data_IF_186607212966
#
_entry.id   IF_186607212966
#
_cell.length_a   1.000
_cell.length_b   1.000
_cell.length_c   1.000
_cell.angle_alpha   90.00
_cell.angle_beta   90.00
_cell.angle_gamma   90.00
#
_symmetry.space_group_name_H-M   'P 1'
#
loop_
_entity.id
_entity.type
_entity.pdbx_description
1 polymer ?
#
# COMPACT_ATOMS: atom_id res chain seq x y z
N UNK A 1 -9.22 1.33 9.88
CA UNK A 1 -8.22 1.31 10.83
C UNK A 1 -6.92 1.21 10.11
N UNK A 2 -6.16 -0.04 10.06
CA UNK A 2 -4.95 -0.60 10.25
C UNK A 2 -4.84 0.02 8.46
N UNK A 3 -5.74 -0.04 7.71
CA UNK A 3 -5.72 -0.26 6.56
C UNK A 3 -5.42 1.38 6.50
N UNK A 4 -5.61 2.42 6.74
CA UNK A 4 -5.54 4.00 6.61
C UNK A 4 -4.16 4.52 7.10
N UNK A 5 -3.35 3.56 7.82
CA UNK A 5 -2.31 3.58 8.19
C UNK A 5 -0.93 3.30 7.49
N UNK A 6 -1.28 2.36 6.65
CA UNK A 6 0.06 1.81 5.56
C UNK A 6 0.20 2.51 4.53
N UNK A 7 1.57 2.28 4.04
CA UNK A 7 1.87 2.73 2.65
C UNK A 7 1.06 2.56 1.77
N UNK A 8 1.45 3.55 0.59
CA UNK A 8 0.79 3.29 -0.46
C UNK A 8 1.42 1.97 -1.32
N UNK A 9 0.33 1.85 -2.31
CA UNK A 9 0.51 0.74 -2.90
C UNK A 9 1.30 0.22 -4.31
N UNK A 10 2.37 -0.64 -4.97
CA UNK A 10 2.77 -0.32 -6.19
C UNK A 10 2.02 -0.13 -7.35
N UNK A 11 0.23 -0.83 -7.21
CA UNK A 11 -0.82 -0.43 -7.78
C UNK A 11 -0.75 0.92 -8.31
N UNK A 12 -0.35 2.20 -7.68
CA UNK A 12 -0.40 3.33 -7.66
C UNK A 12 0.63 3.56 -9.20
N UNK A 13 1.71 3.28 -9.08
CA UNK A 13 2.90 3.01 -10.15
C UNK A 13 2.16 3.22 -11.36
N UNK A 14 1.74 1.64 -11.61
CA UNK A 14 0.97 1.15 -12.58
C UNK A 14 -0.21 1.68 -13.19
N UNK A 15 -0.73 2.15 -12.31
CA UNK A 15 -2.27 3.09 -12.31
C UNK A 15 -1.80 4.41 -13.81
N UNK A 16 -0.83 4.82 -12.83
CA UNK A 16 -0.10 6.39 -13.45
C UNK A 16 0.93 5.93 -14.55
N UNK A 17 1.53 4.69 -14.83
CA UNK A 17 1.78 4.34 -16.09
C UNK A 17 1.06 4.53 -17.04
N UNK A 18 0.02 3.59 -16.81
CA UNK A 18 -0.53 3.49 -18.13
C UNK A 18 -1.51 5.06 -18.26
N UNK A 19 -2.31 5.42 -17.40
CA UNK A 19 -2.79 7.04 -17.71
C UNK A 19 -1.67 7.99 -17.96
N UNK A 20 -0.89 8.18 -17.27
CA UNK A 20 0.25 9.52 -17.39
C UNK A 20 1.10 8.66 -17.13
N UNK A 21 1.85 8.52 -18.22
CA UNK A 21 3.51 7.87 -18.10
C UNK A 21 4.77 8.90 -17.86
N UNK A 22 4.56 10.36 -17.87
CA UNK A 22 5.40 10.74 -18.09
C UNK A 22 5.20 11.21 -16.08
N UNK A 23 4.12 10.92 -15.41
CA UNK A 23 4.20 11.29 -14.29
C UNK A 23 4.62 9.77 -13.02
N UNK A 24 4.61 8.69 -13.90
CA UNK A 24 5.07 7.24 -13.38
C UNK A 24 6.34 7.09 -12.47
N UNK A 25 7.65 8.33 -12.62
CA UNK A 25 8.60 8.26 -11.80
C UNK A 25 8.15 8.69 -10.42
N UNK A 26 7.35 9.87 -10.82
CA UNK A 26 7.01 10.99 -9.61
C UNK A 26 5.89 9.47 -8.51
N UNK A 27 5.35 9.08 -9.13
CA UNK A 27 4.60 7.85 -8.26
C UNK A 27 5.07 7.02 -7.44
N UNK A 28 6.07 6.47 -8.32
CA UNK A 28 7.42 5.47 -7.95
C UNK A 28 7.95 6.28 -6.46
N UNK A 29 8.04 7.21 -6.80
CA UNK A 29 9.23 7.79 -5.66
C UNK A 29 8.24 7.98 -4.84
N UNK A 30 6.70 8.60 -4.88
CA UNK A 30 6.39 9.00 -3.51
C UNK A 30 5.83 7.31 -2.58
N UNK A 31 5.39 6.58 -3.69
CA UNK A 31 5.22 5.18 -3.12
C UNK A 31 6.76 4.48 -2.51
N UNK A 32 7.72 4.84 -2.63
CA UNK A 32 9.01 4.21 -1.74
C UNK A 32 9.24 5.30 -1.01
N UNK A 33 9.03 6.29 -0.94
CA UNK A 33 9.04 7.41 0.23
C UNK A 33 8.21 7.05 1.39
N UNK A 34 6.79 6.43 1.23
CA UNK A 34 5.91 6.09 1.72
C UNK A 34 5.94 5.14 2.26
N UNK A 35 6.48 3.91 1.62
CA UNK A 35 7.01 2.96 2.01
C UNK A 35 8.53 2.45 3.18
N UNK A 36 9.65 3.47 2.76
CA UNK A 36 10.39 3.84 3.85
C UNK A 36 10.01 4.28 5.43
N UNK A 37 8.98 5.11 5.16
CA UNK A 37 8.67 6.20 6.36
C UNK A 37 7.54 5.27 7.38
N UNK A 38 7.32 3.76 6.31
CA UNK A 38 6.08 3.12 7.24
C UNK A 38 6.62 2.34 8.41
N UNK A 39 7.95 2.44 8.68
CA UNK A 39 8.46 1.58 9.86
C UNK A 39 7.97 2.48 11.19
N UNK A 40 8.00 3.73 11.17
CA UNK A 40 7.58 4.82 12.00
C UNK A 40 5.84 5.60 12.27
N UNK A 41 5.84 5.34 10.74
CA UNK A 41 4.11 5.82 10.50
C UNK A 41 3.23 5.12 11.22
N UNK A 42 2.82 3.99 10.33
CA UNK A 42 2.16 2.81 10.80
C UNK A 42 1.76 2.76 12.21
N UNK A 43 2.84 2.26 13.11
CA UNK A 43 2.60 1.99 14.71
C UNK A 43 1.85 3.47 15.53
N UNK A 44 2.74 4.54 15.02
CA UNK A 44 2.35 5.48 15.42
C UNK A 44 0.80 6.33 15.35
N UNK A 45 0.38 6.08 14.05
CA UNK A 45 -1.15 6.30 13.74
C UNK A 45 -1.91 5.01 14.50
N UNK A 46 -1.01 3.66 14.07
CA UNK A 46 -2.05 2.39 14.94
C UNK A 46 -2.27 3.07 15.98
N UNK A 47 -1.03 3.49 16.79
CA UNK A 47 -1.35 4.06 18.48
C UNK A 47 -2.54 4.48 18.99
N UNK A 48 -2.20 5.80 18.14
CA UNK A 48 -3.49 7.09 17.72
C UNK A 48 -4.81 6.53 17.39
N UNK A 49 -4.93 5.93 16.40
CA UNK A 49 -5.92 5.89 16.02
C UNK A 49 -6.83 4.32 16.42
N UNK A 50 -6.28 3.24 16.83
CA UNK A 50 -6.31 1.99 17.60
C UNK A 50 -6.56 1.59 18.86
N UNK A 51 -4.85 2.39 19.53
CA UNK A 51 -4.52 2.39 21.28
C UNK A 51 -5.44 2.92 21.91
N UNK A 52 -6.40 3.09 21.96
CA UNK A 52 -7.75 3.97 22.86
C UNK A 52 -8.70 2.82 22.80
N UNK A 53 -8.60 1.28 22.11
CA UNK A 53 -9.84 0.39 21.99
C UNK A 53 -9.14 -0.94 22.04
N UNK A 54 -8.14 -1.41 21.49
CA UNK A 54 -7.14 -2.66 21.48
C UNK A 54 -5.56 -2.45 21.94
N UNK A 55 -4.62 -2.83 22.82
CA UNK A 55 -3.35 -3.04 23.01
C UNK A 55 -2.84 -2.94 21.69
N UNK A 56 -2.06 -1.97 21.51
CA UNK A 56 -0.83 -1.76 20.18
C UNK A 56 0.66 -2.13 20.41
N UNK A 57 1.34 -3.41 20.22
CA UNK A 57 2.78 -3.55 20.75
C UNK A 57 3.38 -2.44 19.33
N UNK A 58 3.67 -1.24 19.79
CA UNK A 58 4.42 -0.64 18.52
C UNK A 58 5.77 -0.93 18.40
N UNK A 59 6.85 -1.86 19.35
CA UNK A 59 7.59 -2.28 19.05
C UNK A 59 7.80 -3.30 18.19
N UNK A 60 7.22 -4.07 18.48
CA UNK A 60 6.38 -5.65 17.99
C UNK A 60 5.77 -5.11 16.11
N UNK A 61 5.58 -4.18 16.40
CA UNK A 61 4.81 -3.63 14.74
C UNK A 61 5.97 -2.82 13.82
N UNK A 62 6.72 -1.95 14.76
CA UNK A 62 8.53 -2.04 14.01
C UNK A 62 8.91 -2.86 13.72
N UNK A 63 9.50 -3.54 14.52
CA UNK A 63 10.16 -5.38 14.16
C UNK A 63 9.86 -5.80 13.11
N UNK A 64 8.43 -6.16 13.12
CA UNK A 64 8.05 -6.36 12.05
C UNK A 64 7.79 -6.01 10.77
N UNK A 65 7.65 -4.64 10.65
CA UNK A 65 7.59 -4.08 9.60
C UNK A 65 9.02 -3.81 8.78
N UNK A 66 9.88 -4.01 9.88
CA UNK A 66 11.92 -4.01 9.39
C UNK A 66 12.14 -5.64 8.59
N UNK A 67 11.59 -6.24 8.93
CA UNK A 67 11.70 -7.62 8.36
C UNK A 67 10.58 -8.11 7.37
N UNK A 68 9.70 -7.67 7.22
CA UNK A 68 8.60 -8.65 6.42
C UNK A 68 8.79 -7.30 5.05
N UNK A 69 9.14 -5.94 5.37
CA UNK A 69 8.91 -5.02 4.00
C UNK A 69 10.28 -3.83 3.82
N UNK A 70 10.80 -4.14 4.98
CA UNK A 70 12.70 -3.03 4.51
C UNK A 70 13.47 -3.91 4.39
N UNK A 71 13.78 -5.05 4.66
CA UNK A 71 15.01 -6.03 4.58
C UNK A 71 14.38 -6.65 3.24
N UNK A 72 13.34 -7.44 2.91
CA UNK A 72 13.21 -7.39 1.65
C UNK A 72 13.26 -6.67 0.40
N UNK A 73 13.03 -5.42 0.75
CA UNK A 73 13.49 -4.70 -0.22
C UNK A 73 14.80 -4.03 -0.27
N UNK A 74 15.36 -3.82 0.58
CA UNK A 74 16.97 -3.42 1.03
C UNK A 74 17.96 -4.43 0.67
N UNK A 75 17.39 -5.66 0.57
CA UNK A 75 18.12 -6.85 0.15
C UNK A 75 18.04 -6.79 -1.87
N UNK A 76 16.53 -6.74 -2.35
CA UNK A 76 16.40 -7.02 -3.82
C UNK A 76 16.80 -5.82 -4.12
N UNK A 77 17.27 -4.16 -3.65
CA UNK A 77 17.76 -3.15 -3.92
C UNK A 77 19.74 -3.41 -4.39
N UNK A 78 19.78 -4.06 -3.58
CA UNK A 78 21.66 -4.02 -3.24
C UNK A 78 22.07 -5.45 -4.15
N UNK A 79 20.82 -6.41 -4.48
CA UNK A 79 21.04 -7.65 -5.39
C UNK A 79 20.99 -7.30 -6.86
N UNK A 80 19.95 -5.78 -7.15
CA UNK A 80 20.08 -5.27 -8.62
C UNK A 80 21.70 -4.70 -8.69
N UNK A 81 21.47 -3.83 -7.41
CA UNK A 81 22.61 -3.27 -8.07
C UNK A 81 24.30 -4.06 -7.87
N UNK A 82 24.69 -4.91 -7.02
CA UNK A 82 25.46 -6.02 -6.87
C UNK A 82 26.13 -6.91 -8.01
N UNK A 83 24.45 -7.35 -8.58
CA UNK A 83 24.42 -8.63 -9.14
C UNK A 83 23.02 -7.90 -10.83
N UNK A 84 23.53 -7.08 -11.33
CA UNK A 84 22.41 -6.59 -11.97
C UNK A 84 22.19 -7.98 -13.28
N UNK A 85 23.20 -8.62 -13.88
CA UNK A 85 22.87 -9.73 -15.02
C UNK A 85 21.66 -10.97 -14.17
N UNK A 86 21.57 -11.39 -12.92
CA UNK A 86 21.20 -12.03 -12.43
C UNK A 86 19.64 -11.35 -11.77
N UNK A 87 18.91 -9.81 -11.30
CA UNK A 87 18.04 -9.44 -11.59
C UNK A 87 17.80 -9.57 -12.74
N UNK A 88 18.57 -8.90 -14.28
CA UNK A 88 18.00 -9.30 -15.24
C UNK A 88 17.38 -10.38 -16.16
N UNK A 89 17.78 -11.72 -15.70
CA UNK A 89 17.59 -12.72 -15.78
C UNK A 89 16.11 -12.91 -15.51
N UNK A 90 16.12 -13.02 -14.17
CA UNK A 90 14.53 -13.01 -13.36
C UNK A 90 13.79 -12.04 -13.67
N UNK A 91 13.94 -10.86 -14.41
CA UNK A 91 12.93 -9.92 -14.19
C UNK A 91 11.52 -10.53 -14.88
N UNK A 92 11.46 -11.25 -16.22
CA UNK A 92 10.83 -11.76 -17.27
C UNK A 92 9.58 -12.86 -16.26
N UNK A 93 10.18 -13.23 -14.91
CA UNK A 93 9.87 -14.35 -14.40
C UNK A 93 8.77 -13.18 -13.22
N UNK A 94 9.04 -11.93 -12.92
CA UNK A 94 8.55 -11.57 -11.77
C UNK A 94 6.99 -11.10 -11.69
N UNK A 95 7.17 -10.53 -12.66
CA UNK A 95 5.43 -10.19 -12.61
C UNK A 95 4.47 -11.53 -12.35
N UNK A 96 4.38 -12.52 -13.28
CA UNK A 96 3.17 -13.90 -13.18
C UNK A 96 3.95 -14.04 -11.59
N UNK A 97 4.87 -13.92 -11.32
CA UNK A 97 4.86 -14.55 -9.36
C UNK A 97 4.47 -13.60 -8.24
N UNK A 98 4.61 -12.27 -8.83
CA UNK A 98 3.69 -11.19 -8.22
C UNK A 98 2.48 -11.60 -8.12
N UNK A 99 2.03 -11.59 -9.26
CA UNK A 99 0.42 -12.27 -9.17
C UNK A 99 -0.25 -13.27 -8.40
N UNK A 100 0.54 -14.24 -8.69
CA UNK A 100 0.23 -15.78 -8.32
C UNK A 100 0.40 -15.26 -5.96
N UNK A 101 1.56 -14.75 -5.93
CA UNK A 101 1.75 -14.45 -4.66
C UNK A 101 0.43 -13.55 -4.33
N UNK A 102 0.46 -12.55 -4.70
CA UNK A 102 -0.86 -11.92 -4.33
C UNK A 102 -2.37 -12.53 -4.26
N UNK A 103 -2.47 -12.81 -5.77
CA UNK A 103 -3.84 -14.21 -5.64
C UNK A 103 -3.72 -14.95 -4.87
N UNK A 104 -3.03 -15.30 -3.89
CA UNK A 104 -2.74 -16.53 -2.45
C UNK A 104 -2.84 -15.56 -1.40
N UNK A 105 -2.06 -14.59 -1.49
CA UNK A 105 -2.05 -13.92 -0.25
C UNK A 105 -3.59 -13.51 0.27
N UNK A 106 -4.36 -12.86 -1.07
CA UNK A 106 -5.39 -12.48 -0.90
C UNK A 106 -6.73 -13.72 -0.51
N UNK A 107 -6.19 -14.71 -1.15
CA UNK A 107 -7.04 -15.82 -1.21
C UNK A 107 -7.28 -16.68 -0.03
N UNK A 108 -6.17 -17.06 0.19
CA UNK A 108 -6.02 -17.86 1.57
C UNK A 108 -6.98 -17.20 2.76
N UNK A 109 -6.63 -15.57 3.07
CA UNK A 109 -7.10 -15.17 4.47
C UNK A 109 -9.05 -15.31 4.06
N UNK A 110 -9.32 -15.05 2.70
CA UNK A 110 -10.56 -14.91 2.50
C UNK A 110 -11.37 -15.84 2.57
N UNK A 111 -10.78 -17.00 1.89
CA UNK A 111 -11.24 -18.76 2.23
C UNK A 111 -11.38 -19.15 3.75
N UNK A 112 -10.31 -18.86 4.61
CA UNK A 112 -10.30 -18.79 6.14
C UNK A 112 -11.69 -17.90 7.03
N UNK A 113 -12.25 -16.95 6.19
CA UNK A 113 -12.55 -16.05 6.82
C UNK A 113 -14.08 -15.79 5.93
N UNK A 114 -14.60 -16.57 5.72
CA UNK A 114 -15.70 -16.67 4.43
C UNK A 114 -16.93 -16.62 4.70
N UNK A 115 -17.36 -16.79 6.17
CA UNK A 115 -18.32 -17.21 6.81
C UNK A 115 -18.78 -15.62 7.34
N UNK A 116 -17.40 -15.00 7.52
CA UNK A 116 -17.44 -13.66 8.66
C UNK A 116 -17.76 -12.59 7.34
N UNK A 117 -16.90 -13.09 5.95
CA UNK A 117 -16.79 -12.36 4.82
C UNK A 117 -18.28 -11.83 4.51
N UNK A 118 -19.09 -13.05 4.72
CA UNK A 118 -20.55 -13.26 3.85
C UNK A 118 -21.57 -12.65 5.12
N UNK A 119 -21.55 -12.56 6.16
CA UNK A 119 -22.27 -12.14 7.08
C UNK A 119 -23.10 -10.64 6.94
N UNK A 120 -23.67 -10.02 7.29
CA UNK A 120 -24.27 -8.31 7.61
C UNK A 120 -23.26 -8.15 7.99
N UNK A 121 -22.20 -8.34 9.29
CA UNK A 121 -20.93 -7.74 9.88
C UNK A 121 -20.13 -7.52 8.11
N UNK A 122 -19.66 -8.23 7.52
CA UNK A 122 -18.91 -8.66 6.77
C UNK A 122 -19.19 -7.20 5.75
N UNK A 123 -20.59 -7.57 5.21
CA UNK A 123 -21.00 -6.49 4.33
C UNK A 123 -21.16 -4.92 5.03
N UNK A 124 -21.24 -4.90 5.72
CA UNK A 124 -21.21 -3.26 7.08
C UNK A 124 -19.32 -3.42 6.65
N UNK A 125 -18.35 -3.85 6.84
CA UNK A 125 -16.95 -3.58 6.48
C UNK A 125 -16.48 -3.16 5.47
N UNK A 126 -17.27 -4.40 4.16
CA UNK A 126 -16.71 -4.00 2.64
C UNK A 126 -17.38 -2.52 2.46
N UNK A 127 -18.63 -2.27 2.80
CA UNK A 127 -19.05 -1.04 2.59
C UNK A 127 -18.21 0.50 2.99
N UNK A 128 -17.89 0.29 4.37
CA UNK A 128 -16.56 1.08 4.75
C UNK A 128 -15.30 1.16 4.40
N UNK A 129 -14.86 -0.02 3.69
CA UNK A 129 -13.58 -0.33 2.98
C UNK A 129 -13.84 0.52 1.85
N UNK A 130 -14.84 0.27 1.07
CA UNK A 130 -15.35 0.79 -0.40
C UNK A 130 -15.30 2.27 0.14
N UNK A 131 -16.11 2.81 0.85
CA UNK A 131 -16.18 4.35 0.99
C UNK A 131 -15.05 5.26 1.31
N UNK A 132 -14.14 4.13 2.22
CA UNK A 132 -12.74 4.80 2.65
C UNK A 132 -11.60 4.79 1.29
N UNK A 133 -12.17 4.08 0.50
CA UNK A 133 -10.67 4.03 -0.78
C UNK A 133 -12.00 4.97 -1.82
N UNK A 134 -13.05 5.35 -2.03
CA UNK A 134 -13.00 6.45 -2.18
C UNK A 134 -13.24 7.68 -1.95
N UNK A 135 -13.68 7.72 -0.62
CA UNK A 135 -13.08 9.45 -0.10
C UNK A 135 -11.72 9.67 -0.05
N UNK A 136 -10.87 8.22 -0.05
CA UNK A 136 -8.94 8.87 -0.71
C UNK A 136 -9.19 9.16 -1.91
N UNK A 137 -9.16 8.77 -2.92
CA UNK A 137 -9.11 8.70 -4.27
C UNK A 137 -10.04 10.37 -4.81
N UNK A 138 -11.25 10.66 -3.86
CA UNK A 138 -11.76 11.89 -4.29
C UNK A 138 -10.95 12.91 -3.69
N UNK A 139 -10.73 12.57 -2.04
CA UNK A 139 -9.57 13.62 -1.58
C UNK A 139 -8.23 13.96 -2.09
N UNK A 140 -7.71 12.51 -2.89
CA UNK A 140 -6.40 13.09 -3.52
C UNK A 140 -6.86 13.80 -4.65
N UNK A 141 -7.63 14.06 -5.47
CA UNK A 141 -7.86 14.46 -6.76
C UNK A 141 -8.32 15.34 -6.17
N UNK A 142 -9.32 16.00 -5.54
CA UNK A 142 -9.40 17.37 -5.19
C UNK A 142 -8.76 18.61 -5.13
N UNK A 143 -7.91 17.67 -3.30
CA UNK A 143 -6.99 18.35 -2.65
C UNK A 143 -5.80 19.02 -3.78
N UNK A 144 -5.07 17.90 -3.89
CA UNK A 144 -4.34 18.43 -4.97
C UNK A 144 -4.80 19.17 -6.44
N UNK A 145 -5.62 18.90 -6.56
CA UNK A 145 -6.43 20.15 -7.90
C UNK A 145 -6.36 21.81 -7.49
N UNK A 146 -6.85 22.00 -6.10
CA UNK A 146 -7.03 22.84 -5.27
C UNK A 146 -5.30 23.48 -5.03
N UNK A 147 -4.10 22.43 -4.57
CA UNK A 147 -3.35 23.15 -3.62
C UNK A 147 -2.28 23.16 -4.79
N UNK A 148 -1.74 22.59 -6.02
CA UNK A 148 -1.02 22.39 -7.29
C UNK A 148 -1.89 23.05 -8.23
N UNK A 149 -2.78 24.13 -8.56
CA UNK A 149 -4.09 24.51 -9.37
C UNK A 149 -2.95 25.54 -10.22
N UNK A 150 -1.84 25.67 -10.10
CA UNK A 150 -0.75 26.57 -11.20
C UNK A 150 0.03 25.56 -11.91
N UNK A 151 0.41 24.57 -11.43
CA UNK A 151 1.46 23.49 -12.20
C UNK A 151 0.95 22.68 -13.18
N UNK A 152 2.01 23.04 -14.38
CA UNK A 152 1.49 22.10 -15.56
C UNK A 152 1.27 20.59 -15.53
N UNK A 153 -0.17 20.27 -16.52
CA UNK A 153 -0.29 18.80 -16.47
C UNK A 153 -1.18 18.81 -14.92
N UNK A 154 -1.69 19.70 -13.91
CA UNK A 154 -2.67 19.39 -13.26
C UNK A 154 -3.10 18.40 -13.29
N UNK A 155 -3.66 17.86 -14.32
CA UNK A 155 -5.08 17.22 -14.56
C UNK A 155 -4.17 15.60 -14.25
N UNK A 156 -2.87 15.22 -14.55
CA UNK A 156 -2.58 14.12 -14.52
C UNK A 156 -1.99 14.18 -12.95
N UNK A 157 -1.56 15.19 -12.81
CA UNK A 157 -1.26 15.45 -11.39
C UNK A 157 -2.22 14.82 -10.42
N UNK A 158 -3.01 15.36 -10.11
CA UNK A 158 -4.06 15.23 -9.46
C UNK A 158 -4.57 13.40 -9.79
N UNK A 159 -4.67 13.18 -10.95
CA UNK A 159 -4.66 11.05 -10.97
C UNK A 159 -3.81 10.58 -10.49
N UNK A 160 -2.52 10.80 -10.31
CA UNK A 160 -1.35 10.36 -9.99
C UNK A 160 -1.95 10.60 -8.25
N UNK A 161 -1.92 11.45 -7.72
CA UNK A 161 -2.04 11.71 -6.02
C UNK A 161 -3.25 10.96 -5.61
N UNK A 162 -4.58 11.39 -6.62
CA UNK A 162 -5.21 10.21 -5.93
C UNK A 162 -5.20 8.89 -5.93
N UNK A 163 -4.56 8.09 -7.16
CA UNK A 163 -3.55 6.50 -7.22
C UNK A 163 -2.56 6.31 -5.75
N UNK A 164 -2.17 7.46 -5.13
CA UNK A 164 -1.04 6.99 -4.08
C UNK A 164 -1.83 7.50 -3.10
N UNK A 165 -2.89 8.00 -2.66
CA UNK A 165 -3.73 8.49 -1.71
C UNK A 165 -4.57 7.20 -1.63
N UNK A 166 -5.30 6.51 -2.78
CA UNK A 166 -6.67 5.32 -2.81
C UNK A 166 -5.67 4.36 -2.62
N UNK A 167 -4.97 3.59 -3.25
CA UNK A 167 -4.28 2.62 -3.16
C UNK A 167 -2.90 2.45 -2.46
N UNK A 168 -3.58 1.53 -0.83
CA UNK A 168 -2.54 1.37 0.27
C UNK A 168 -2.31 -0.01 -0.21
N UNK A 169 -1.54 -0.62 0.19
CA UNK A 169 -0.69 -2.06 0.36
C UNK A 169 -0.97 -2.89 1.32
N UNK A 170 -2.92 -2.84 1.16
CA UNK A 170 -3.19 -4.48 1.88
C UNK A 170 -2.82 -5.21 2.30
N UNK A 171 -1.97 -5.78 1.54
CA UNK A 171 -1.19 -6.81 1.93
C UNK A 171 0.42 -6.76 3.38
N UNK A 172 0.56 -5.99 3.59
CA UNK A 172 0.96 -4.62 4.88
C UNK A 172 0.19 -4.95 6.22
N UNK A 173 -1.04 -4.40 5.82
CA UNK A 173 -1.65 -4.47 6.26
C UNK A 173 -2.89 -5.63 7.05
N UNK A 174 -3.26 -6.56 6.18
CA UNK A 174 -3.58 -8.13 6.86
C UNK A 174 -2.01 -8.68 7.27
N UNK A 175 -0.67 -8.51 6.81
CA UNK A 175 -0.17 -9.19 7.41
C UNK A 175 0.48 -8.15 9.27
N UNK A 176 0.50 -7.15 9.53
CA UNK A 176 0.05 -6.35 10.31
C UNK A 176 -1.34 -7.13 11.71
N UNK A 177 -2.17 -6.94 10.74
CA UNK A 177 -3.55 -7.36 11.70
C UNK A 177 -3.11 -9.31 12.28
N UNK A 178 -2.84 -9.78 11.19
CA UNK A 178 -3.11 -11.56 11.73
C UNK A 178 -1.62 -11.56 12.92
N UNK A 179 -0.50 -10.42 13.07
CA UNK A 179 0.36 -10.53 14.11
C UNK A 179 -0.14 -9.95 15.40
N UNK A 180 -0.34 -8.98 15.35
CA UNK A 180 -1.06 -7.81 16.58
C UNK A 180 -2.46 -8.10 16.98
N UNK A 181 -3.18 -8.51 15.95
CA UNK A 181 -4.60 -8.24 16.43
C UNK A 181 -5.32 -9.32 16.15
#
# INVERSE_FOLDING_TARGET
MLVSCVSGAQLSNYATFFTDPPLAPLSIVMTSLSTATVVFVTPMLSLLLIGKRLPVDVVGMVSSILQIVIAPITAGLLLNRLFPRLCEAMRPFLPPLSVLDTACCVGVPLAININSVLSPFGLTVSLLIVAFHLSAFIAGYFLSGSLFHKTPDVKALQRTLSFETGMQSNLSALALANRFF
#
